data_IF_173423259158
#
_entry.id   IF_173423259158
#
_cell.length_a   1.000
_cell.length_b   1.000
_cell.length_c   1.000
_cell.angle_alpha   90.00
_cell.angle_beta   90.00
_cell.angle_gamma   90.00
#
_symmetry.space_group_name_H-M   'P 1'
#
loop_
_entity.id
_entity.type
_entity.pdbx_description
1 polymer ?
#
# COMPACT_ATOMS: atom_id res chain seq x y z
N UNK A 1 -6.05 39.25 -3.99
CA UNK A 1 -5.70 38.28 -4.82
C UNK A 1 -6.01 37.05 -3.86
N UNK A 2 -6.83 36.19 -4.43
CA UNK A 2 -7.32 35.21 -3.79
C UNK A 2 -6.62 34.05 -4.25
N UNK A 3 -5.95 33.38 -3.07
CA UNK A 3 -5.27 32.00 -3.18
C UNK A 3 -6.52 30.89 -3.02
N UNK A 4 -6.72 30.51 -4.68
CA UNK A 4 -7.59 29.30 -4.66
C UNK A 4 -7.24 28.10 -4.47
N UNK A 5 -6.99 27.94 -2.92
CA UNK A 5 -6.62 26.91 -2.11
C UNK A 5 -7.28 25.55 -2.43
N UNK A 6 -6.41 24.90 -3.42
CA UNK A 6 -6.97 23.31 -3.88
C UNK A 6 -6.87 22.67 -2.46
N UNK A 7 -8.04 22.21 -2.25
CA UNK A 7 -8.57 21.80 -1.42
C UNK A 7 -8.38 19.79 -1.74
N UNK A 8 -7.19 19.98 -1.38
CA UNK A 8 -6.49 18.30 -1.88
C UNK A 8 -7.41 17.18 -1.35
N UNK A 9 -7.86 17.16 -0.11
CA UNK A 9 -8.61 15.98 0.18
C UNK A 9 -10.17 16.17 0.46
N UNK A 10 -10.68 16.91 -0.68
CA UNK A 10 -12.02 17.31 -0.36
C UNK A 10 -12.93 15.52 -1.53
N UNK A 11 -13.68 15.36 -0.63
CA UNK A 11 -14.88 13.96 -0.36
C UNK A 11 -16.13 14.06 -1.03
N UNK A 12 -16.08 13.23 -2.05
CA UNK A 12 -17.15 12.70 -2.45
C UNK A 12 -18.72 12.52 -1.53
N UNK A 13 -19.81 12.30 -1.93
CA UNK A 13 -20.57 11.18 -1.37
C UNK A 13 -20.66 10.28 -0.59
N UNK A 14 -19.95 9.35 -1.38
CA UNK A 14 -19.15 7.78 -0.46
C UNK A 14 -18.01 8.50 0.34
N UNK A 15 -17.65 9.68 0.38
CA UNK A 15 -16.11 10.43 1.18
C UNK A 15 -15.19 9.68 0.73
N UNK A 16 -14.74 9.63 -0.79
CA UNK A 16 -13.20 9.26 -1.24
C UNK A 16 -13.14 10.59 -1.79
N UNK A 17 -11.69 10.76 -1.72
CA UNK A 17 -10.77 11.50 -2.36
C UNK A 17 -10.44 11.60 -3.70
N UNK A 18 -10.13 12.72 -4.36
CA UNK A 18 -9.38 12.46 -5.77
C UNK A 18 -7.87 11.42 -5.31
N UNK A 19 -7.65 11.53 -4.68
CA UNK A 19 -6.46 10.16 -4.50
C UNK A 19 -7.06 8.67 -4.62
N UNK A 20 -8.38 8.42 -3.96
CA UNK A 20 -8.91 7.14 -4.12
C UNK A 20 -9.15 7.08 -5.48
N UNK A 21 -9.71 8.02 -6.40
CA UNK A 21 -10.21 7.94 -7.57
C UNK A 21 -9.36 8.42 -8.35
N UNK A 22 -8.10 8.36 -8.83
CA UNK A 22 -7.09 8.49 -9.31
C UNK A 22 -6.53 7.25 -9.18
N UNK A 23 -6.65 6.22 -8.08
CA UNK A 23 -6.00 4.91 -7.81
C UNK A 23 -7.20 3.77 -8.27
N UNK A 24 -8.13 4.15 -8.02
CA UNK A 24 -9.52 3.24 -8.94
C UNK A 24 -9.05 2.99 -10.43
N UNK A 25 -8.79 4.09 -11.15
CA UNK A 25 -8.94 4.43 -12.78
C UNK A 25 -7.59 4.12 -12.70
N UNK A 26 -6.56 3.69 -11.69
CA UNK A 26 -4.96 3.14 -12.05
C UNK A 26 -4.35 4.67 -12.78
N UNK A 27 -4.86 5.79 -12.40
CA UNK A 27 -4.18 7.25 -13.01
C UNK A 27 -2.62 7.04 -12.02
N UNK A 28 -1.14 6.50 -12.40
CA UNK A 28 -0.21 6.55 -11.14
C UNK A 28 0.58 8.16 -11.10
N UNK A 29 0.49 8.78 -12.84
CA UNK A 29 0.92 9.76 -12.41
C UNK A 29 0.16 11.36 -11.77
N UNK A 30 -1.30 10.92 -12.04
CA UNK A 30 -2.04 11.81 -10.91
C UNK A 30 -2.09 11.37 -9.72
N UNK A 31 -2.31 10.00 -9.36
CA UNK A 31 -1.51 9.60 -7.94
C UNK A 31 -0.03 10.15 -7.65
N UNK A 32 0.77 10.32 -8.03
CA UNK A 32 2.13 10.81 -7.57
C UNK A 32 1.96 12.00 -7.83
N UNK A 33 1.06 12.93 -8.20
CA UNK A 33 1.34 14.25 -8.90
C UNK A 33 0.33 14.78 -7.21
N UNK A 34 -0.76 14.21 -7.26
CA UNK A 34 -1.54 14.56 -5.58
C UNK A 34 -1.23 14.25 -4.28
N UNK A 35 -0.02 12.87 -4.34
CA UNK A 35 0.64 12.71 -3.28
C UNK A 35 1.90 13.68 -2.89
N UNK A 36 2.56 14.04 -3.99
CA UNK A 36 3.27 15.35 -3.98
C UNK A 36 2.92 17.00 -3.40
N UNK A 37 1.58 17.23 -3.97
CA UNK A 37 0.88 17.97 -3.31
C UNK A 37 -0.05 17.96 -2.01
N UNK A 38 0.41 17.18 -1.38
CA UNK A 38 -0.10 16.84 0.32
C UNK A 38 -1.60 15.67 0.28
N UNK A 39 -1.79 15.40 -0.33
CA UNK A 39 -2.86 14.30 -0.42
C UNK A 39 -2.58 13.33 0.70
N UNK A 40 -3.34 13.29 1.90
CA UNK A 40 -3.09 12.16 2.60
C UNK A 40 -3.69 10.71 2.32
N UNK A 41 -2.54 10.14 1.99
CA UNK A 41 -1.94 8.67 1.51
C UNK A 41 -2.84 7.35 2.60
N UNK A 42 -3.34 8.07 3.28
CA UNK A 42 -4.25 6.74 4.28
C UNK A 42 -5.85 7.55 4.76
N UNK A 43 -5.99 8.33 3.61
CA UNK A 43 -7.40 8.70 3.61
C UNK A 43 -8.08 7.69 3.91
N UNK A 44 -9.28 7.65 4.43
CA UNK A 44 -10.35 6.52 4.48
C UNK A 44 -11.64 7.03 4.02
N UNK A 45 -12.30 6.98 3.30
CA UNK A 45 -13.88 7.00 2.61
C UNK A 45 -15.20 6.24 3.70
N UNK A 46 -16.13 6.25 3.28
CA UNK A 46 -17.54 5.89 4.30
C UNK A 46 -16.82 4.54 4.80
N UNK A 47 -16.74 3.71 3.89
CA UNK A 47 -16.33 2.26 4.28
C UNK A 47 -14.86 1.75 5.09
N UNK A 48 -14.33 2.84 5.12
CA UNK A 48 -13.24 2.85 5.47
C UNK A 48 -11.89 2.32 4.81
N UNK A 49 -12.46 2.63 3.10
CA UNK A 49 -11.01 2.12 2.47
C UNK A 49 -9.95 2.89 2.10
N UNK A 50 -9.15 3.03 1.68
CA UNK A 50 -8.11 3.54 1.15
C UNK A 50 -7.86 3.79 -0.25
N UNK A 51 -7.19 4.59 -0.88
CA UNK A 51 -6.23 4.52 -2.21
C UNK A 51 -5.68 3.29 -2.41
N UNK A 52 -4.84 2.72 -1.57
CA UNK A 52 -4.31 1.24 -1.63
C UNK A 52 -5.11 0.59 -2.30
N UNK A 53 -5.93 0.39 -0.96
CA UNK A 53 -7.49 -0.67 -0.86
C UNK A 53 -7.97 -0.80 -2.66
N UNK A 54 -8.11 0.33 -3.27
CA UNK A 54 -8.80 0.63 -4.63
C UNK A 54 -8.07 0.13 -6.06
N UNK A 55 -6.28 0.72 -5.41
CA UNK A 55 -5.75 0.49 -6.72
C UNK A 55 -5.56 -1.24 -6.42
N UNK A 56 -5.14 -1.97 -5.46
CA UNK A 56 -5.50 -3.41 -5.23
C UNK A 56 -6.58 -4.21 -5.40
N UNK A 57 -7.49 -3.67 -5.23
CA UNK A 57 -8.42 -4.61 -5.94
C UNK A 57 -8.55 -4.08 -7.53
N UNK A 58 -8.28 -3.35 -8.62
CA UNK A 58 -8.44 -2.93 -10.06
C UNK A 58 -6.88 -3.59 -10.38
N UNK A 59 -6.31 -4.43 -9.58
CA UNK A 59 -5.16 -4.84 -10.10
C UNK A 59 -4.14 -4.06 -10.78
N UNK A 60 -4.20 -2.70 -10.07
CA UNK A 60 -3.35 -1.24 -10.79
C UNK A 60 -1.86 -1.75 -10.10
N UNK A 61 -0.91 -2.74 -10.36
CA UNK A 61 0.07 -2.77 -9.99
C UNK A 61 1.50 -1.58 -9.75
N UNK A 62 1.43 -0.51 -10.46
CA UNK A 62 2.24 0.65 -10.85
C UNK A 62 1.59 1.49 -9.77
N UNK A 63 0.55 1.23 -9.80
CA UNK A 63 -0.43 2.78 -8.45
C UNK A 63 -0.25 1.91 -7.01
N UNK A 64 -0.56 0.87 -6.96
CA UNK A 64 -0.46 -0.17 -6.07
C UNK A 64 1.52 0.46 -4.97
N UNK A 65 2.57 -0.27 -5.70
CA UNK A 65 3.61 0.48 -5.86
C UNK A 65 4.02 2.39 -5.37
N UNK A 66 3.73 2.53 -6.26
CA UNK A 66 3.90 4.23 -5.90
C UNK A 66 3.04 4.70 -4.63
N UNK A 67 1.96 3.80 -4.14
CA UNK A 67 1.21 4.36 -3.03
C UNK A 67 1.93 3.83 -1.80
N UNK A 68 2.72 2.49 -1.98
CA UNK A 68 3.46 2.13 -0.90
C UNK A 68 4.73 2.61 -0.58
N UNK A 69 5.56 3.28 -1.68
CA UNK A 69 6.44 4.32 -1.95
C UNK A 69 6.27 5.63 -0.83
N UNK A 70 5.06 6.12 -1.07
CA UNK A 70 4.51 7.21 -0.51
C UNK A 70 3.89 7.10 1.05
N UNK A 71 4.10 5.84 1.19
CA UNK A 71 3.73 5.51 3.00
C UNK A 71 2.38 5.16 3.30
N UNK A 72 1.66 4.48 2.18
CA UNK A 72 0.39 3.96 2.26
C UNK A 72 0.59 2.89 3.98
N UNK A 73 -0.02 3.16 4.68
CA UNK A 73 -0.47 1.72 5.55
C UNK A 73 -0.53 0.53 4.93
N UNK A 74 -0.16 -0.59 4.58
CA UNK A 74 -0.61 -1.48 4.32
C UNK A 74 -1.43 -2.78 4.94
N UNK A 75 -1.66 -2.05 6.67
CA UNK A 75 -2.54 -2.70 7.43
C UNK A 75 -3.78 -2.55 8.16
N UNK A 76 -4.39 -1.27 7.19
CA UNK A 76 -5.57 -0.48 7.37
C UNK A 76 -6.78 -1.72 7.09
N UNK A 77 -7.78 -1.76 7.80
CA UNK A 77 -9.12 -2.51 7.72
C UNK A 77 -10.02 -1.58 6.93
N UNK A 78 -10.55 -2.20 6.06
CA UNK A 78 -11.72 -1.28 5.70
C UNK A 78 -13.15 -1.98 6.84
N UNK A 79 -14.03 -1.08 6.87
CA UNK A 79 -15.26 -1.47 7.81
C UNK A 79 -15.51 -3.11 7.74
N UNK A 80 -15.55 -3.94 7.12
CA UNK A 80 -15.44 -5.49 6.63
C UNK A 80 -14.09 -6.36 7.63
N UNK A 81 -13.42 -5.52 7.98
CA UNK A 81 -11.84 -5.90 8.86
C UNK A 81 -11.15 -6.28 7.57
N UNK A 82 -11.37 -6.23 6.04
CA UNK A 82 -10.42 -6.10 5.28
C UNK A 82 -9.54 -5.84 5.23
N UNK A 83 -8.28 -6.53 4.89
CA UNK A 83 -6.77 -5.74 4.40
C UNK A 83 -6.44 -5.55 2.84
N UNK A 84 -5.67 -4.86 2.70
CA UNK A 84 -5.22 -5.06 0.93
C UNK A 84 -4.64 -6.42 0.47
N UNK A 85 -3.58 -6.66 1.18
CA UNK A 85 -3.48 -8.53 1.61
C UNK A 85 -4.40 -9.05 1.12
N UNK A 86 -5.54 -9.08 2.20
CA UNK A 86 -6.31 -9.96 1.96
C UNK A 86 -6.93 -9.83 0.21
N UNK A 87 -7.78 -8.61 0.03
CA UNK A 87 -7.84 -8.08 -1.32
C UNK A 87 -7.20 -8.56 -2.19
N UNK A 88 -5.78 -8.80 -2.39
CA UNK A 88 -4.87 -8.86 -3.21
C UNK A 88 -5.15 -10.57 -3.27
N UNK A 89 -4.58 -11.04 -2.47
CA UNK A 89 -5.41 -12.54 -2.39
C UNK A 89 -6.13 -13.45 -2.62
N UNK A 90 -7.20 -12.54 -2.76
CA UNK A 90 -9.32 -13.18 -3.44
C UNK A 90 -8.35 -12.59 -4.65
N UNK A 91 -7.74 -11.58 -4.82
CA UNK A 91 -7.82 -11.62 -6.79
C UNK A 91 -6.99 -12.34 -7.34
N UNK A 92 -6.05 -13.02 -6.39
CA UNK A 92 -4.95 -14.12 -7.00
C UNK A 92 -3.83 -13.00 -8.12
N UNK A 93 -3.81 -12.15 -7.21
CA UNK A 93 -2.44 -11.46 -8.13
C UNK A 93 -1.30 -11.46 -6.87
N UNK A 94 -0.12 -12.36 -7.59
CA UNK A 94 1.01 -12.50 -6.92
C UNK A 94 1.39 -11.71 -6.83
N UNK A 95 2.01 -10.32 -7.76
CA UNK A 95 2.93 -9.33 -7.68
C UNK A 95 2.35 -8.78 -6.58
N UNK A 96 1.10 -8.18 -6.57
CA UNK A 96 0.58 -7.26 -5.03
C UNK A 96 0.56 -7.95 -4.12
N UNK A 97 0.58 -9.43 -4.36
CA UNK A 97 0.77 -10.25 -2.86
C UNK A 97 1.61 -9.77 -2.29
N UNK A 98 2.62 -10.28 -3.12
CA UNK A 98 4.26 -9.89 -2.66
C UNK A 98 4.54 -8.81 -2.44
N UNK A 99 4.49 -7.85 -3.23
CA UNK A 99 4.72 -6.22 -2.88
C UNK A 99 4.21 -5.69 -1.02
N UNK A 100 3.02 -6.16 -1.37
CA UNK A 100 2.32 -5.81 0.50
C UNK A 100 2.86 -7.00 1.37
N UNK A 101 3.15 -7.75 0.85
CA UNK A 101 4.38 -8.55 2.60
C UNK A 101 5.04 -8.05 2.20
N UNK A 102 6.23 -7.80 1.36
CA UNK A 102 7.79 -6.75 1.29
C UNK A 102 7.54 -5.70 2.30
N UNK A 103 6.48 -5.11 2.00
CA UNK A 103 5.77 -3.64 2.58
C UNK A 103 5.43 -3.89 4.09
N UNK A 104 5.26 -5.17 4.29
CA UNK A 104 5.16 -5.42 6.58
C UNK A 104 3.86 -5.34 6.45
N UNK A 105 2.70 -5.99 5.40
CA UNK A 105 1.24 -6.70 5.44
C UNK A 105 1.63 -7.90 6.43
N UNK A 106 0.66 -7.92 7.60
CA UNK A 106 0.29 -8.92 8.84
C UNK A 106 -0.46 -9.85 7.98
N UNK A 107 0.23 -11.10 7.39
CA UNK A 107 -0.59 -12.36 7.08
C UNK A 107 -1.32 -12.83 7.86
N UNK A 108 -1.56 -12.28 9.44
CA UNK A 108 -2.31 -13.32 10.18
C UNK A 108 -3.52 -12.45 10.80
N UNK A 109 -3.73 -10.82 10.31
CA UNK A 109 -4.86 -10.24 10.52
C UNK A 109 -5.86 -11.03 9.91
N UNK A 110 -7.16 -10.64 10.35
CA UNK A 110 -8.52 -11.52 10.29
C UNK A 110 -9.62 -10.28 9.96
N UNK A 111 -10.40 -10.80 9.03
CA UNK A 111 -11.51 -9.81 9.00
C UNK A 111 -12.55 -10.59 9.36
N UNK A 112 -13.22 -10.11 9.20
CA UNK A 112 -15.14 -10.67 9.35
C UNK A 112 -15.63 -11.44 8.01
N UNK A 113 -15.91 -12.61 8.38
CA UNK A 113 -16.32 -13.40 9.01
C UNK A 113 -15.26 -14.60 9.62
N UNK A 114 -14.32 -14.22 9.87
CA UNK A 114 -13.14 -14.80 10.55
C UNK A 114 -12.29 -15.36 9.73
N UNK A 115 -11.95 -14.69 8.16
CA UNK A 115 -10.76 -15.36 7.57
C UNK A 115 -9.71 -14.49 7.56
N UNK A 116 -8.53 -15.47 6.86
CA UNK A 116 -7.47 -14.54 6.90
C UNK A 116 -7.05 -14.26 5.12
N UNK A 117 -6.00 -13.83 5.00
CA UNK A 117 -5.77 -13.99 3.51
C UNK A 117 -5.22 -15.34 2.76
N UNK A 118 -4.34 -15.99 3.93
CA UNK A 118 -4.45 -17.40 3.29
C UNK A 118 -5.63 -18.48 3.12
N UNK A 119 -6.78 -18.09 3.74
CA UNK A 119 -7.79 -18.74 3.74
C UNK A 119 -8.87 -18.45 2.60
N UNK A 120 -8.40 -17.06 2.58
CA UNK A 120 -8.78 -16.49 1.06
C UNK A 120 -8.68 -16.84 0.08
N UNK A 121 -7.46 -16.82 -0.10
CA UNK A 121 -6.32 -17.07 -1.10
C UNK A 121 -6.65 -19.10 -1.17
N UNK A 122 -6.93 -19.95 -0.45
CA UNK A 122 -7.23 -21.35 -0.13
C UNK A 122 -8.73 -21.85 -0.94
N UNK A 123 -9.76 -21.15 -0.70
CA UNK A 123 -10.89 -20.94 -1.28
C UNK A 123 -10.98 -20.34 -2.84
N UNK A 124 -10.09 -19.61 -3.14
CA UNK A 124 -10.29 -19.29 -4.54
C UNK A 124 -9.20 -20.38 -5.75
N UNK A 125 -8.36 -21.01 -4.71
CA UNK A 125 -7.70 -22.14 -5.19
C UNK A 125 -5.97 -21.79 -5.94
N UNK A 126 -6.19 -20.00 -5.37
CA UNK A 126 -4.42 -19.79 -5.65
C UNK A 126 -3.81 -20.26 -4.89
N UNK A 127 -2.85 -21.42 -5.33
CA UNK A 127 -2.24 -22.37 -5.06
C UNK A 127 -0.72 -21.61 -4.72
N UNK A 128 -0.15 -20.84 -5.62
CA UNK A 128 1.08 -19.91 -6.02
C UNK A 128 0.92 -18.86 -4.44
N UNK A 129 -0.26 -18.19 -4.25
CA UNK A 129 -0.49 -17.24 -3.29
C UNK A 129 -0.65 -18.23 -2.18
N UNK A 130 -1.15 -19.16 -1.91
CA UNK A 130 -0.99 -20.10 -0.63
C UNK A 130 0.18 -20.50 0.20
N UNK A 131 1.03 -21.01 -1.14
CA UNK A 131 2.52 -21.12 -0.72
C UNK A 131 3.26 -19.88 -0.39
N UNK A 132 3.15 -18.93 -0.89
CA UNK A 132 3.58 -17.36 -0.16
C UNK A 132 3.26 -17.17 0.72
N UNK A 133 1.80 -17.28 1.36
CA UNK A 133 1.33 -16.55 2.63
C UNK A 133 1.86 -17.54 3.78
N UNK A 134 1.83 -18.80 3.35
CA UNK A 134 2.53 -19.81 4.36
C UNK A 134 3.66 -19.17 4.81
N UNK A 135 4.79 -19.25 3.49
CA UNK A 135 5.89 -18.47 3.38
C UNK A 135 6.15 -17.84 5.14
N UNK A 136 5.36 -16.97 4.07
CA UNK A 136 5.15 -15.52 5.72
C UNK A 136 4.67 -15.53 6.59
N UNK A 137 4.22 -16.18 6.98
CA UNK A 137 3.11 -16.73 8.86
C UNK A 137 5.29 -17.71 8.92
N UNK A 138 5.27 -18.19 8.41
CA UNK A 138 6.48 -18.96 9.38
C UNK A 138 7.40 -18.05 9.49
N UNK A 139 8.13 -16.58 8.79
CA UNK A 139 8.90 -16.03 9.17
C UNK A 139 8.01 -15.40 10.14
N UNK A 140 7.09 -14.75 10.22
CA UNK A 140 6.68 -14.14 11.16
C UNK A 140 6.34 -14.84 12.63
N UNK A 141 6.22 -15.94 12.58
CA UNK A 141 6.32 -16.67 13.84
C UNK A 141 7.55 -17.00 14.58
N UNK A 142 8.66 -16.80 13.24
CA UNK A 142 10.23 -17.23 13.90
C UNK A 142 11.17 -15.56 14.52
N UNK A 143 9.60 -15.09 14.33
CA UNK A 143 10.64 -13.76 15.04
C UNK A 143 11.75 -12.60 14.40
N UNK A 144 11.72 -12.86 12.96
CA UNK A 144 12.98 -12.56 12.42
C UNK A 144 12.52 -11.08 11.96
N UNK A 145 13.02 -10.25 12.44
CA UNK A 145 12.84 -8.77 11.59
C UNK A 145 13.00 -9.04 10.26
N UNK A 146 12.63 -8.54 9.66
CA UNK A 146 12.39 -8.37 7.74
C UNK A 146 13.47 -6.75 7.81
N UNK A 147 14.48 -7.53 7.61
CA UNK A 147 16.24 -6.63 7.41
C UNK A 147 15.38 -5.59 6.03
N UNK A 148 15.44 -4.36 7.31
CA UNK A 148 15.38 -2.58 6.76
C UNK A 148 16.74 -2.88 5.76
N UNK A 149 16.15 -3.34 3.97
CA UNK A 149 17.30 -2.69 3.12
C UNK A 149 17.19 -1.08 3.07
N UNK A 150 18.11 -0.75 3.59
CA UNK A 150 18.38 0.31 3.73
C UNK A 150 18.80 0.98 2.43
N UNK A 151 17.87 1.77 1.96
CA UNK A 151 18.42 2.74 0.91
C UNK A 151 18.92 4.11 0.99
N UNK A 152 20.38 3.68 1.58
CA UNK A 152 21.47 4.80 1.62
C UNK A 152 21.83 4.74 0.41
N UNK A 153 21.42 5.55 -0.02
CA UNK A 153 21.90 6.76 -1.13
C UNK A 153 22.75 7.91 -0.59
N UNK A 154 23.88 7.39 -0.50
CA UNK A 154 24.84 8.40 -0.44
C UNK A 154 25.19 9.57 -1.05
N UNK A 155 24.51 10.66 -0.46
CA UNK A 155 25.34 12.18 -0.88
C UNK A 155 26.62 12.11 -0.34
N UNK A 156 27.28 12.29 -1.32
CA UNK A 156 28.89 12.41 -1.36
C UNK A 156 29.44 14.15 -1.20
N UNK A 157 29.28 14.54 -0.28
CA UNK A 157 30.20 15.98 0.07
C UNK A 157 31.31 15.51 -0.25
N UNK A 158 31.44 16.33 -1.87
CA UNK A 158 33.09 16.83 -2.02
C UNK A 158 32.93 18.31 -1.08
N UNK A 159 33.57 18.15 0.21
CA UNK A 159 34.17 19.09 0.80
C UNK A 159 35.94 19.77 0.27
N UNK A 160 35.46 20.66 -0.72
CA UNK A 160 36.91 20.96 -1.16
C UNK A 160 37.68 21.45 0.06
N UNK A 161 38.34 20.78 0.51
CA UNK A 161 39.95 21.54 1.49
C UNK A 161 40.21 22.61 0.25
N UNK A 162 40.67 24.04 0.67
CA UNK A 162 41.83 25.10 -0.22
C UNK A 162 42.77 25.01 1.20
N UNK A 163 43.62 24.77 1.18
CA UNK A 163 45.27 25.22 1.46
C UNK A 163 45.48 26.09 1.05
N UNK A 164 45.45 27.25 1.82
CA UNK A 164 46.51 28.55 1.57
C UNK A 164 47.66 28.05 2.49
N UNK A 165 48.72 27.98 2.20
CA UNK A 165 50.05 28.35 2.18
C UNK A 165 50.72 27.82 3.61
#
# INVERSE_FOLDING_TARGET
MSRTGIMIDEKDEGGNTDLMRAALDGQTETVEALLRSGADVNARNGEGRTALMFAVVNLHTSTVRTLLQFGADVNVQATCGCTPLMLAAGNGDIVITRALLDSGADPRTICRPGKTALIVARERGYRAIVELLKRALAEATQGKPKSLRSNVQGHARTDALAVTK
#
